data_IF_795514727096
#
_entry.id   IF_795514727096
#
_cell.length_a   1.000
_cell.length_b   1.000
_cell.length_c   1.000
_cell.angle_alpha   90.00
_cell.angle_beta   90.00
_cell.angle_gamma   90.00
#
_symmetry.space_group_name_H-M   'P 1'
#
loop_
_entity.id
_entity.type
_entity.pdbx_description
1 polymer ?
#
# COMPACT_ATOMS: atom_id res chain seq x y z
N UNK A 1 3.00 -28.32 16.14
CA UNK A 1 2.76 -29.02 15.24
C UNK A 1 2.21 -28.57 14.03
N UNK A 2 2.40 -26.96 13.34
CA UNK A 2 1.92 -26.64 11.89
C UNK A 2 3.38 -26.50 10.90
N UNK A 3 4.53 -26.84 11.98
CA UNK A 3 6.35 -26.50 11.22
C UNK A 3 6.24 -27.96 10.24
N UNK A 4 5.67 -28.70 10.52
CA UNK A 4 5.70 -30.29 9.81
C UNK A 4 5.14 -30.74 8.77
N UNK A 5 3.97 -29.71 8.11
CA UNK A 5 3.65 -29.92 6.92
C UNK A 5 4.03 -29.30 5.94
N UNK A 6 5.25 -28.01 6.21
CA UNK A 6 5.46 -27.40 5.67
C UNK A 6 6.66 -27.90 4.34
N UNK A 7 7.03 -28.93 5.03
CA UNK A 7 8.51 -29.79 4.50
C UNK A 7 7.82 -30.95 3.05
N UNK A 8 6.78 -31.09 3.12
CA UNK A 8 6.34 -32.06 1.95
C UNK A 8 6.63 -31.39 0.26
N UNK A 9 8.13 -31.00 0.37
CA UNK A 9 8.42 -30.20 -0.72
C UNK A 9 8.10 -30.36 -2.25
N UNK A 10 8.30 -31.56 -2.39
CA UNK A 10 7.96 -32.44 -3.77
C UNK A 10 6.15 -31.83 -4.19
N UNK A 11 5.65 -32.34 -3.26
CA UNK A 11 3.76 -31.79 -3.87
C UNK A 11 3.80 -30.55 -4.44
N UNK A 12 4.36 -29.96 -2.79
CA UNK A 12 4.39 -28.78 -2.76
C UNK A 12 4.60 -27.44 -3.80
N UNK A 13 6.01 -28.02 -4.22
CA UNK A 13 6.45 -27.09 -5.09
C UNK A 13 5.61 -27.61 -6.75
N UNK A 14 5.81 -28.76 -7.13
CA UNK A 14 4.83 -28.76 -8.26
C UNK A 14 3.25 -28.35 -8.27
N UNK A 15 3.02 -28.50 -7.09
CA UNK A 15 1.25 -27.62 -7.32
C UNK A 15 1.50 -26.18 -7.18
N UNK A 16 2.99 -25.69 -6.49
CA UNK A 16 3.01 -24.13 -6.90
C UNK A 16 3.17 -23.33 -7.96
N UNK A 17 3.81 -24.00 -8.82
CA UNK A 17 4.80 -24.19 -9.99
C UNK A 17 3.41 -24.71 -11.12
N UNK A 18 2.20 -24.99 -10.56
CA UNK A 18 0.99 -25.28 -11.63
C UNK A 18 0.26 -23.93 -11.66
N UNK A 19 -0.32 -23.58 -10.07
CA UNK A 19 -0.97 -22.59 -9.82
C UNK A 19 -0.51 -21.14 -10.24
N UNK A 20 1.21 -20.62 -10.37
CA UNK A 20 1.24 -19.48 -10.83
C UNK A 20 1.61 -19.41 -12.57
N UNK A 21 1.17 -20.77 -13.26
CA UNK A 21 1.29 -20.62 -14.70
C UNK A 21 0.04 -20.28 -15.20
N UNK A 22 -1.28 -19.98 -13.87
CA UNK A 22 -2.35 -19.68 -14.24
C UNK A 22 -2.54 -18.49 -14.33
N UNK A 23 -2.07 -17.73 -13.24
CA UNK A 23 -2.45 -16.28 -12.78
C UNK A 23 -1.47 -15.41 -14.38
N UNK A 24 -0.54 -16.09 -15.29
CA UNK A 24 -0.10 -15.27 -16.35
C UNK A 24 -0.52 -14.91 -17.97
N UNK A 25 -2.39 -15.26 -17.53
CA UNK A 25 -2.61 -16.07 -18.86
C UNK A 25 -3.26 -15.07 -20.13
N UNK A 26 -2.62 -13.74 -20.03
CA UNK A 26 -2.53 -12.21 -21.33
C UNK A 26 -0.90 -11.98 -21.40
N UNK A 27 -0.68 -12.21 -22.97
CA UNK A 27 0.24 -11.76 -23.41
C UNK A 27 1.01 -10.88 -22.99
N UNK A 28 2.41 -10.80 -22.31
CA UNK A 28 3.36 -9.71 -22.15
C UNK A 28 4.84 -10.62 -22.10
N UNK A 29 5.74 -10.09 -23.20
CA UNK A 29 6.52 -10.98 -23.38
C UNK A 29 7.66 -10.71 -22.16
N UNK A 30 7.26 -10.67 -21.42
CA UNK A 30 8.42 -10.95 -20.02
C UNK A 30 8.97 -11.65 -19.60
N UNK A 31 10.27 -12.31 -19.86
CA UNK A 31 10.75 -13.64 -19.10
C UNK A 31 10.49 -13.57 -17.55
N UNK A 32 10.46 -15.29 -16.84
CA UNK A 32 10.71 -15.19 -15.57
C UNK A 32 11.52 -16.20 -15.29
N UNK A 33 12.73 -15.15 -14.39
CA UNK A 33 14.00 -15.97 -14.12
C UNK A 33 14.00 -16.04 -13.00
N UNK A 34 14.49 -17.61 -12.09
CA UNK A 34 14.77 -17.65 -11.38
C UNK A 34 16.14 -16.45 -10.65
N UNK A 35 15.84 -16.64 -8.96
CA UNK A 35 17.06 -15.64 -8.83
C UNK A 35 18.55 -15.85 -8.87
N UNK A 36 18.39 -16.88 -8.67
CA UNK A 36 20.29 -17.76 -9.11
C UNK A 36 20.51 -16.98 -10.35
N UNK A 37 19.84 -17.30 -11.59
CA UNK A 37 19.95 -16.33 -13.17
C UNK A 37 20.62 -15.40 -13.17
N UNK A 38 19.67 -13.93 -12.15
CA UNK A 38 19.69 -12.88 -11.68
C UNK A 38 20.79 -12.71 -11.29
N UNK A 39 21.72 -13.37 -9.91
CA UNK A 39 22.46 -13.03 -9.37
C UNK A 39 22.91 -14.51 -8.70
N UNK A 40 24.53 -14.02 -8.09
CA UNK A 40 25.34 -15.46 -8.14
C UNK A 40 25.12 -15.85 -6.72
N UNK A 41 24.81 -14.69 -5.63
CA UNK A 41 24.52 -15.07 -4.50
C UNK A 41 23.42 -14.12 -3.80
N UNK A 42 22.26 -14.55 -3.98
CA UNK A 42 20.87 -14.18 -3.52
C UNK A 42 20.81 -14.14 -2.43
N UNK A 43 19.94 -13.18 -1.70
CA UNK A 43 20.38 -13.48 -0.26
C UNK A 43 18.76 -12.85 -0.46
N UNK A 44 17.54 -13.47 0.43
CA UNK A 44 16.22 -12.85 1.33
C UNK A 44 16.60 -11.29 1.89
N UNK A 45 17.11 -11.61 3.06
CA UNK A 45 17.06 -10.21 3.73
C UNK A 45 18.82 -9.59 4.01
N UNK A 46 19.32 -8.79 4.14
CA UNK A 46 20.78 -8.85 4.04
C UNK A 46 20.67 -7.03 5.16
N UNK A 47 21.37 -7.59 5.83
CA UNK A 47 21.77 -6.45 6.98
C UNK A 47 20.38 -6.00 7.55
N UNK A 48 18.98 -6.67 7.29
CA UNK A 48 17.98 -5.92 8.45
C UNK A 48 16.98 -5.47 6.92
N UNK A 49 15.82 -6.11 6.69
CA UNK A 49 15.09 -5.47 6.22
C UNK A 49 14.33 -4.39 6.19
N UNK A 50 14.93 -3.53 5.34
CA UNK A 50 14.64 -1.81 5.99
C UNK A 50 14.18 -1.12 4.74
N UNK A 51 14.10 0.41 4.66
CA UNK A 51 13.08 1.30 3.95
C UNK A 51 14.61 1.37 2.07
N UNK A 52 15.64 0.62 2.45
CA UNK A 52 16.15 1.42 1.19
C UNK A 52 16.22 -0.50 0.47
N UNK A 53 15.83 -1.26 0.51
CA UNK A 53 15.12 -2.35 0.08
C UNK A 53 14.06 -2.24 -0.78
N UNK A 54 13.39 -1.30 -1.03
CA UNK A 54 12.20 -1.23 -1.48
C UNK A 54 12.62 0.26 -2.35
N UNK A 55 12.47 -0.01 -3.87
CA UNK A 55 12.98 1.08 -5.08
C UNK A 55 11.81 0.03 -6.27
N UNK A 56 10.90 1.18 -6.39
CA UNK A 56 9.88 1.09 -7.26
C UNK A 56 10.60 0.79 -9.13
N UNK A 57 9.94 -0.49 -9.28
CA UNK A 57 9.85 -0.84 -11.20
C UNK A 57 9.16 0.37 -11.94
N UNK A 58 8.41 -0.56 -12.37
CA UNK A 58 8.12 -0.10 -14.20
C UNK A 58 6.41 -0.26 -13.61
N UNK A 59 6.26 -0.94 -12.44
CA UNK A 59 4.91 -0.85 -12.09
C UNK A 59 4.36 0.44 -11.20
N UNK A 60 3.15 1.13 -11.41
CA UNK A 60 2.13 2.21 -11.02
C UNK A 60 1.45 1.59 -9.34
N UNK A 61 2.39 1.12 -8.51
CA UNK A 61 2.20 0.37 -7.05
C UNK A 61 2.72 1.18 -6.27
N UNK A 62 3.07 2.36 -6.47
CA UNK A 62 3.52 2.83 -5.23
C UNK A 62 3.02 3.24 -4.19
N UNK A 63 1.54 3.01 -4.12
CA UNK A 63 1.11 2.45 -2.92
C UNK A 63 1.14 1.55 -2.16
N UNK A 64 1.23 0.64 -2.62
CA UNK A 64 1.95 -0.72 -1.77
C UNK A 64 3.47 -0.53 -1.14
N UNK A 65 4.44 0.22 -1.97
CA UNK A 65 5.56 0.35 -1.85
C UNK A 65 5.88 1.46 -0.45
N UNK A 66 4.80 2.29 -0.60
CA UNK A 66 4.70 3.16 0.73
C UNK A 66 3.90 2.47 1.85
N UNK A 67 3.19 1.73 1.51
CA UNK A 67 2.65 0.95 3.07
C UNK A 67 3.88 -0.26 3.28
N UNK A 68 4.73 -0.98 2.19
CA UNK A 68 6.25 -1.76 2.71
C UNK A 68 7.13 -0.83 3.61
N UNK A 69 7.41 0.11 2.94
CA UNK A 69 8.28 1.25 3.69
C UNK A 69 7.81 1.61 5.11
N UNK A 70 6.67 1.33 5.36
CA UNK A 70 5.92 1.89 6.91
C UNK A 70 6.05 0.68 7.12
N UNK A 71 5.68 -0.23 7.14
CA UNK A 71 6.07 -1.66 7.56
C UNK A 71 7.26 -2.10 7.98
N UNK A 72 8.74 -1.41 7.29
CA UNK A 72 9.97 -1.24 7.96
C UNK A 72 10.59 -0.89 9.25
N UNK A 73 9.58 -0.03 9.54
CA UNK A 73 9.45 0.75 10.66
C UNK A 73 9.18 -0.03 12.12
N UNK A 74 8.26 -1.08 12.00
CA UNK A 74 7.65 -2.33 13.11
C UNK A 74 8.42 -3.50 12.68
N UNK A 75 9.58 -3.84 13.42
CA UNK A 75 9.99 -5.10 13.28
C UNK A 75 9.02 -6.58 13.29
N UNK A 76 8.41 -5.89 14.39
CA UNK A 76 7.39 -7.59 14.92
C UNK A 76 6.35 -7.29 13.83
N UNK A 77 5.71 -6.33 13.27
CA UNK A 77 4.59 -6.24 12.24
C UNK A 77 5.30 -7.05 10.98
N UNK A 78 6.62 -6.65 10.89
CA UNK A 78 7.15 -6.83 9.31
C UNK A 78 7.81 -8.41 9.03
N UNK A 79 7.85 -8.74 10.48
CA UNK A 79 8.50 -10.48 10.56
C UNK A 79 6.69 -10.89 11.01
N UNK A 80 5.53 -10.11 11.06
CA UNK A 80 4.21 -10.76 10.82
C UNK A 80 3.69 -10.91 9.47
N UNK A 81 4.47 -10.32 8.63
CA UNK A 81 4.09 -10.35 7.13
C UNK A 81 4.92 -11.07 6.72
N UNK A 82 6.38 -11.50 6.92
CA UNK A 82 7.61 -11.88 6.53
C UNK A 82 7.67 -12.78 7.68
N UNK A 83 7.91 -14.15 7.73
CA UNK A 83 7.81 -15.21 8.61
C UNK A 83 10.07 -14.94 7.94
N UNK A 84 10.39 -14.77 9.44
CA UNK A 84 11.41 -15.05 9.26
C UNK A 84 12.36 -16.89 9.04
N UNK A 85 13.34 -16.84 8.94
CA UNK A 85 14.17 -18.38 8.48
C UNK A 85 14.29 -18.40 7.00
N UNK A 86 14.03 -17.98 6.23
CA UNK A 86 13.80 -17.53 5.06
C UNK A 86 14.83 -17.95 4.39
N UNK A 87 15.47 -18.40 3.52
CA UNK A 87 16.86 -18.21 2.67
C UNK A 87 16.80 -18.72 1.47
N UNK A 88 17.81 -18.24 0.56
CA UNK A 88 18.66 -19.23 -0.75
C UNK A 88 19.25 -19.83 -0.71
N UNK A 89 19.93 -19.98 1.00
CA UNK A 89 21.09 -21.28 0.94
C UNK A 89 21.00 -22.27 1.50
N UNK A 90 20.20 -22.69 3.16
CA UNK A 90 20.10 -23.76 3.55
C UNK A 90 18.52 -24.04 3.39
N UNK A 91 18.61 -25.66 2.97
CA UNK A 91 17.19 -26.28 2.89
C UNK A 91 16.54 -25.53 1.93
N UNK A 92 17.47 -24.57 0.75
CA UNK A 92 16.80 -23.82 -0.14
C UNK A 92 15.85 -25.28 -1.38
N UNK A 93 14.47 -24.60 -2.08
CA UNK A 93 13.88 -25.35 -2.83
C UNK A 93 13.02 -24.34 -3.52
N UNK A 94 13.85 -23.30 -4.10
CA UNK A 94 12.93 -22.19 -4.59
C UNK A 94 11.68 -21.91 -4.27
N UNK A 95 11.73 -21.78 -3.17
CA UNK A 95 9.92 -21.21 -2.26
C UNK A 95 9.68 -20.38 -1.21
N UNK A 96 9.19 -19.46 -1.30
CA UNK A 96 9.32 -18.55 0.19
C UNK A 96 7.59 -18.55 0.36
N UNK A 97 6.88 -17.82 1.41
CA UNK A 97 5.98 -17.64 1.78
C UNK A 97 6.03 -16.27 2.48
N UNK A 98 4.81 -15.60 2.52
CA UNK A 98 4.20 -14.45 2.76
C UNK A 98 3.24 -14.60 3.75
N UNK A 99 2.56 -13.60 4.63
CA UNK A 99 1.46 -13.52 5.18
C UNK A 99 0.54 -12.11 5.04
N UNK A 100 -0.65 -11.84 4.80
CA UNK A 100 -1.11 -10.90 4.62
C UNK A 100 -2.78 -11.23 5.53
N UNK A 101 -2.95 -10.01 6.45
CA UNK A 101 -4.33 -9.88 6.88
C UNK A 101 -5.44 -9.81 6.02
N UNK A 102 -6.52 -10.60 5.68
CA UNK A 102 -7.52 -10.43 5.08
C UNK A 102 -9.11 -11.17 5.34
N UNK A 103 -9.73 -10.09 5.41
CA UNK A 103 -10.97 -10.21 6.11
C UNK A 103 -11.12 -10.20 7.04
N UNK A 104 -9.97 -10.35 8.44
CA UNK A 104 -10.42 -10.34 9.73
C UNK A 104 -9.41 -12.08 10.05
N UNK A 105 -8.45 -12.48 8.75
CA UNK A 105 -8.00 -13.47 9.08
C UNK A 105 -6.68 -13.61 8.35
N UNK A 106 -5.95 -13.75 8.67
CA UNK A 106 -4.26 -14.51 8.43
C UNK A 106 -4.15 -15.27 7.40
N UNK A 107 -3.82 -14.97 6.20
CA UNK A 107 -3.61 -15.70 4.89
C UNK A 107 -2.20 -15.94 4.74
N UNK A 108 -1.74 -17.09 4.22
CA UNK A 108 -0.55 -17.46 4.18
C UNK A 108 -0.43 -17.89 2.30
N UNK A 109 0.96 -17.05 1.94
CA UNK A 109 1.05 -16.66 0.55
C UNK A 109 2.12 -17.65 -0.07
N UNK A 110 2.65 -18.86 -0.38
CA UNK A 110 3.52 -19.56 -0.90
C UNK A 110 3.59 -18.83 -2.61
N UNK A 111 4.76 -18.83 -2.73
CA UNK A 111 5.46 -18.65 -4.25
C UNK A 111 7.07 -18.82 -4.36
N UNK A 112 7.03 -19.16 -5.57
CA UNK A 112 8.19 -19.44 -6.20
C UNK A 112 8.93 -18.36 -6.64
N UNK A 113 10.48 -18.45 -6.51
CA UNK A 113 11.50 -17.57 -6.65
C UNK A 113 11.45 -16.98 -8.36
N UNK A 114 10.92 -17.41 -9.33
CA UNK A 114 11.10 -16.65 -10.40
C UNK A 114 10.65 -15.46 -10.40
N UNK A 115 11.06 -14.33 -10.78
CA UNK A 115 10.85 -12.87 -10.82
C UNK A 115 10.57 -12.32 -12.73
N UNK A 116 9.52 -11.71 -12.76
CA UNK A 116 9.84 -10.96 -13.75
C UNK A 116 11.08 -9.79 -14.60
N UNK A 117 11.65 -10.35 -15.36
CA UNK A 117 12.87 -9.32 -15.67
C UNK A 117 13.18 -9.37 -17.28
N UNK A 118 14.14 -8.14 -17.51
CA UNK A 118 14.29 -7.73 -18.67
C UNK A 118 16.07 -7.52 -19.01
N UNK A 119 16.52 -8.63 -19.35
CA UNK A 119 17.97 -8.46 -19.49
C UNK A 119 18.53 -9.14 -17.97
N UNK A 120 18.48 -9.99 -17.64
CA UNK A 120 18.29 -10.33 -15.96
C UNK A 120 18.03 -9.24 -15.22
N UNK A 121 17.71 -8.05 -15.61
CA UNK A 121 16.82 -6.98 -14.47
C UNK A 121 16.01 -7.06 -13.99
N UNK A 122 15.80 -7.15 -12.67
CA UNK A 122 14.35 -6.90 -12.29
C UNK A 122 13.37 -5.68 -13.14
N UNK A 123 12.16 -5.36 -13.26
CA UNK A 123 10.96 -5.01 -14.07
C UNK A 123 10.77 -4.12 -12.91
N UNK A 124 10.10 -5.17 -11.84
CA UNK A 124 9.16 -4.25 -10.87
C UNK A 124 10.05 -3.89 -9.46
N UNK A 125 9.66 -3.98 -8.31
CA UNK A 125 10.35 -3.99 -7.27
C UNK A 125 11.57 -4.65 -6.87
N UNK A 126 12.52 -3.75 -6.65
CA UNK A 126 14.01 -4.14 -6.29
C UNK A 126 14.79 -3.39 -5.00
N UNK A 127 15.32 -4.17 -4.73
CA UNK A 127 16.69 -3.46 -3.74
C UNK A 127 17.95 -2.80 -4.11
N UNK A 128 18.28 -1.58 -3.39
CA UNK A 128 19.64 -0.83 -3.87
C UNK A 128 20.56 -2.11 -3.75
N UNK A 129 20.46 -3.28 -3.17
CA UNK A 129 21.41 -4.01 -2.85
C UNK A 129 21.21 -5.32 -4.24
N UNK A 130 21.22 -5.44 -5.04
CA UNK A 130 21.41 -6.22 -6.62
C UNK A 130 21.66 -7.45 -5.95
N UNK A 131 21.59 -7.75 -4.96
CA UNK A 131 21.63 -9.68 -4.19
C UNK A 131 20.63 -9.72 -2.76
N UNK A 132 19.42 -8.72 -2.80
CA UNK A 132 18.44 -9.03 -2.11
C UNK A 132 17.21 -8.83 -2.72
N UNK A 133 15.96 -9.99 -2.19
CA UNK A 133 15.08 -10.40 -2.67
C UNK A 133 13.54 -10.30 -2.17
N UNK A 134 14.01 -9.86 -0.70
CA UNK A 134 12.66 -9.84 -0.45
C UNK A 134 11.14 -9.00 -0.47
N UNK A 135 11.76 -7.86 -0.99
CA UNK A 135 11.00 -6.92 -1.20
C UNK A 135 10.04 -7.05 -2.44
N UNK A 136 10.95 -7.52 -3.84
CA UNK A 136 10.62 -8.10 -5.09
C UNK A 136 9.40 -9.45 -4.72
N UNK A 137 9.76 -10.55 -3.98
CA UNK A 137 9.63 -11.94 -3.89
C UNK A 137 7.80 -11.40 -2.46
N UNK A 138 7.63 -9.97 -1.59
CA UNK A 138 6.50 -9.75 -1.37
C UNK A 138 6.13 -8.60 -2.10
N UNK A 139 5.95 -8.51 -3.02
CA UNK A 139 5.56 -7.71 -4.58
C UNK A 139 4.73 -8.68 -5.16
N UNK A 140 5.64 -10.06 -5.30
CA UNK A 140 5.03 -10.89 -6.18
C UNK A 140 3.72 -11.67 -5.39
N UNK A 141 4.19 -12.03 -4.13
CA UNK A 141 3.65 -12.89 -3.59
C UNK A 141 1.90 -12.16 -3.43
N UNK A 142 1.93 -10.65 -3.18
CA UNK A 142 0.93 -9.69 -3.17
C UNK A 142 0.06 -9.49 -4.46
N UNK A 143 1.07 -9.68 -5.80
CA UNK A 143 0.32 -9.98 -6.71
C UNK A 143 -0.62 -11.50 -7.40
N UNK A 144 0.08 -12.39 -6.39
CA UNK A 144 -0.87 -13.28 -6.55
C UNK A 144 -2.14 -13.44 -5.91
N UNK A 145 -1.52 -12.79 -4.51
CA UNK A 145 -2.97 -12.66 -3.57
C UNK A 145 -4.41 -12.34 -4.48
N UNK A 146 -4.00 -10.98 -5.28
CA UNK A 146 -4.70 -10.29 -6.01
C UNK A 146 -5.38 -10.92 -7.56
N UNK A 147 -4.64 -11.80 -8.00
CA UNK A 147 -4.25 -13.05 -9.17
C UNK A 147 -3.18 -12.26 -10.27
N UNK A 148 -2.85 -11.14 -10.39
CA UNK A 148 -1.58 -10.74 -11.69
C UNK A 148 -1.04 -9.11 -10.94
N UNK A 149 0.15 -9.17 -11.18
CA UNK A 149 0.91 -7.69 -11.14
C UNK A 149 -0.18 -6.61 -11.85
N UNK A 150 -0.62 -6.44 -12.53
CA UNK A 150 -1.71 -5.77 -13.51
C UNK A 150 -3.08 -5.30 -12.42
N UNK A 151 -3.33 -6.36 -11.49
CA UNK A 151 -3.85 -6.04 -10.39
C UNK A 151 -3.48 -4.84 -9.43
N UNK A 152 -2.31 -4.77 -9.27
CA UNK A 152 -1.42 -4.09 -8.17
C UNK A 152 -1.47 -2.38 -8.84
N UNK A 153 -2.16 -2.08 -9.89
CA UNK A 153 -1.82 -0.70 -11.01
C UNK A 153 -3.14 -0.29 -10.03
N UNK A 154 -2.55 1.08 -9.62
CA UNK A 154 -3.90 2.03 -9.23
C UNK A 154 -4.68 1.26 -7.87
N UNK A 155 -3.89 1.73 -6.70
CA UNK A 155 -4.62 1.62 -5.53
C UNK A 155 -3.98 2.47 -4.56
N UNK A 156 -4.77 1.89 -3.22
CA UNK A 156 -4.79 3.49 -2.44
C UNK A 156 -3.61 2.42 -0.86
N UNK A 157 -2.96 2.92 -0.76
CA UNK A 157 -2.26 2.80 0.44
C UNK A 157 -2.60 2.10 1.59
N UNK A 158 -3.93 2.79 2.15
CA UNK A 158 -4.26 2.03 3.55
C UNK A 158 -4.53 0.63 2.98
N UNK A 159 -5.67 0.12 1.53
CA UNK A 159 -5.85 -0.91 1.76
C UNK A 159 -3.92 -2.32 1.57
N UNK A 160 -3.30 -1.69 1.45
CA UNK A 160 -2.38 -2.31 1.77
C UNK A 160 -1.46 -2.52 3.24
N UNK A 161 -1.81 -1.38 4.19
CA UNK A 161 -1.63 -0.93 5.42
C UNK A 161 -2.49 -2.30 6.09
N UNK A 162 -3.84 -2.29 5.70
CA UNK A 162 -5.02 -3.02 6.53
C UNK A 162 -4.26 -4.85 5.91
N UNK A 163 -3.97 -4.72 4.86
CA UNK A 163 -3.46 -6.58 4.84
C UNK A 163 -2.25 -6.83 5.21
N UNK A 164 -1.22 -5.59 6.01
CA UNK A 164 0.01 -6.51 6.20
C UNK A 164 -0.24 -6.01 7.72
N UNK A 165 -1.38 -5.70 8.61
CA UNK A 165 -1.57 -5.11 9.85
C UNK A 165 -2.91 -5.74 10.25
N UNK A 166 -4.08 -5.98 10.19
CA UNK A 166 -5.17 -6.27 10.18
C UNK A 166 -5.91 -4.89 10.75
N UNK A 167 -4.74 -3.49 10.89
CA UNK A 167 -5.24 -2.59 11.68
C UNK A 167 -6.52 -1.62 11.23
N UNK A 168 -7.39 -0.95 10.92
CA UNK A 168 -7.98 -0.10 10.90
C UNK A 168 -7.68 1.30 10.24
N UNK A 169 -8.11 1.74 8.89
CA UNK A 169 -7.50 3.02 8.21
C UNK A 169 -8.80 4.42 8.28
N UNK A 170 -8.21 4.97 8.49
CA UNK A 170 -8.80 5.99 8.42
C UNK A 170 -8.20 7.55 7.51
N UNK A 171 -8.41 8.82 6.85
CA UNK A 171 -7.88 9.36 6.04
C UNK A 171 -8.23 10.94 6.14
N UNK A 172 -7.58 11.64 6.19
CA UNK A 172 -7.93 13.27 6.20
C UNK A 172 -7.64 13.79 5.01
N UNK A 173 -8.71 14.49 4.02
CA UNK A 173 -8.12 15.56 3.25
C UNK A 173 -7.52 16.56 3.89
N UNK A 174 -6.11 17.01 3.34
CA UNK A 174 -5.80 17.76 4.02
C UNK A 174 -6.51 19.16 4.39
N UNK A 175 -6.82 19.86 3.34
CA UNK A 175 -7.57 21.28 3.16
C UNK A 175 -8.69 20.83 4.26
N UNK A 176 -9.40 20.09 4.82
CA UNK A 176 -10.14 19.60 5.09
C UNK A 176 -9.62 19.13 6.71
N UNK A 177 -8.35 18.85 6.60
CA UNK A 177 -8.38 18.26 8.24
C UNK A 177 -8.37 19.01 9.59
N UNK A 178 -8.68 18.56 10.57
CA UNK A 178 -8.64 19.22 12.04
C UNK A 178 -7.42 20.01 12.35
N UNK A 179 -7.39 21.22 12.72
CA UNK A 179 -6.74 21.90 13.86
C UNK A 179 -5.52 21.28 14.54
N UNK A 180 -5.98 19.92 14.98
CA UNK A 180 -5.04 19.51 15.76
C UNK A 180 -4.49 18.22 14.68
N UNK A 181 -4.33 18.14 13.90
CA UNK A 181 -4.21 17.25 12.95
C UNK A 181 -2.38 16.76 13.65
N UNK A 182 -1.72 17.81 13.65
CA UNK A 182 0.00 17.26 14.16
C UNK A 182 -0.20 16.59 15.45
N UNK A 183 -1.29 16.89 16.54
CA UNK A 183 -1.36 15.88 17.67
C UNK A 183 -1.88 14.73 17.58
N UNK A 184 -3.25 14.40 16.30
CA UNK A 184 -3.06 13.26 15.58
C UNK A 184 -2.39 12.35 15.35
N UNK A 185 -1.19 13.26 14.27
CA UNK A 185 -0.21 12.25 13.88
C UNK A 185 0.63 11.95 14.35
N UNK A 186 1.00 13.00 15.72
CA UNK A 186 2.22 12.58 16.51
C UNK A 186 1.70 11.34 17.42
N UNK A 187 0.78 11.26 18.05
CA UNK A 187 -0.41 9.79 18.69
C UNK A 187 -0.11 8.74 17.96
N UNK A 188 -0.30 8.95 16.93
CA UNK A 188 -0.56 7.81 15.52
C UNK A 188 0.94 6.99 15.76
N UNK A 189 1.81 7.69 15.49
CA UNK A 189 3.06 7.55 15.58
C UNK A 189 3.67 6.71 17.06
N UNK A 190 3.34 7.38 17.90
CA UNK A 190 3.45 6.68 19.47
C UNK A 190 2.90 5.83 19.72
N UNK A 191 1.60 5.11 19.42
CA UNK A 191 0.84 4.23 19.07
C UNK A 191 1.51 3.04 18.23
N UNK A 192 2.40 3.29 17.50
CA UNK A 192 3.20 2.67 15.96
C UNK A 192 2.15 2.14 15.09
N UNK A 193 1.05 3.00 14.30
CA UNK A 193 0.50 3.33 13.62
C UNK A 193 0.70 3.75 12.22
N UNK A 194 0.76 3.15 11.72
CA UNK A 194 1.60 3.39 10.26
C UNK A 194 1.11 4.67 9.22
N UNK A 195 1.89 5.35 8.64
CA UNK A 195 1.12 6.71 8.13
C UNK A 195 1.66 7.01 6.90
N UNK A 196 0.68 7.71 5.47
CA UNK A 196 1.24 7.62 4.54
C UNK A 196 0.89 8.74 3.95
N UNK A 197 1.10 10.10 2.94
CA UNK A 197 0.28 10.82 2.56
C UNK A 197 0.62 10.90 1.08
N UNK A 198 -0.18 11.73 0.29
CA UNK A 198 -0.06 11.74 -1.06
C UNK A 198 -0.47 13.23 -1.87
N UNK A 199 -0.01 13.58 -3.16
CA UNK A 199 -0.37 14.67 -3.66
C UNK A 199 -1.30 14.17 -4.65
N UNK A 200 -2.33 14.97 -5.04
CA UNK A 200 -3.53 14.85 -6.27
C UNK A 200 -2.63 15.47 -7.12
N UNK A 201 -2.77 15.33 -8.50
CA UNK A 201 -2.75 16.06 -9.11
C UNK A 201 -3.75 16.43 -9.77
N UNK A 202 -3.44 17.52 -10.18
CA UNK A 202 -4.75 19.04 -10.14
C UNK A 202 -5.20 18.55 -11.93
N UNK A 203 -4.93 17.70 -12.27
CA UNK A 203 -5.41 16.75 -13.69
C UNK A 203 -6.61 16.41 -13.74
N UNK A 204 -6.65 16.21 -12.39
CA UNK A 204 -8.36 15.29 -12.18
C UNK A 204 -8.68 13.71 -11.82
N UNK A 205 -7.18 13.43 -11.83
CA UNK A 205 -6.74 11.50 -11.73
C UNK A 205 -6.68 11.80 -10.18
N UNK A 206 -7.98 11.14 -9.52
CA UNK A 206 -7.72 10.63 -7.37
C UNK A 206 -6.87 9.27 -7.69
N UNK A 207 -6.43 9.76 -7.01
CA UNK A 207 -5.34 8.99 -6.29
C UNK A 207 -6.14 7.33 -5.69
N UNK A 208 -5.58 6.28 -6.08
CA UNK A 208 -6.04 4.71 -6.39
C UNK A 208 -7.29 4.97 -6.98
N UNK A 209 -7.95 5.33 -8.30
CA UNK A 209 -8.46 4.78 -9.53
C UNK A 209 -7.95 4.23 -10.37
N UNK A 210 -7.63 3.41 -10.82
CA UNK A 210 -7.51 2.77 -12.10
C UNK A 210 -7.97 3.36 -13.01
N UNK A 211 -6.79 3.39 -14.15
CA UNK A 211 -7.03 4.23 -15.29
C UNK A 211 -8.44 3.39 -16.24
N UNK A 212 -9.12 4.94 -16.92
CA UNK A 212 -10.39 4.35 -17.82
C UNK A 212 -9.50 3.78 -18.98
N UNK A 213 -10.49 3.15 -19.97
CA UNK A 213 -10.18 2.41 -21.21
C UNK A 213 -9.65 3.16 -22.62
N UNK A 214 -9.94 4.69 -21.79
CA UNK A 214 -8.86 5.65 -23.19
C UNK A 214 -8.33 6.37 -22.88
N UNK A 215 -6.76 5.96 -21.96
CA UNK A 215 -6.08 5.79 -21.92
C UNK A 215 -4.86 5.47 -23.94
N UNK A 216 -5.02 5.05 -24.34
CA UNK A 216 -4.79 4.76 -25.57
C UNK A 216 -5.03 6.22 -26.09
N UNK A 217 -5.77 7.06 -26.49
CA UNK A 217 -6.28 8.11 -27.30
C UNK A 217 -5.59 9.42 -26.49
N UNK A 218 -5.28 9.58 -25.29
CA UNK A 218 -4.78 10.45 -24.82
C UNK A 218 -3.38 10.45 -24.64
N UNK A 219 -2.72 8.75 -24.77
CA UNK A 219 -1.24 8.76 -25.00
C UNK A 219 -0.79 9.25 -26.62
N UNK A 220 -2.32 8.64 -27.14
CA UNK A 220 -1.36 9.39 -28.98
C UNK A 220 -1.63 10.71 -28.53
N UNK A 221 -2.51 11.48 -28.54
CA UNK A 221 -2.47 13.27 -28.34
C UNK A 221 -1.47 13.29 -27.63
N UNK A 222 -0.23 13.23 -26.84
CA UNK A 222 0.52 13.58 -25.86
C UNK A 222 2.04 13.00 -26.93
N UNK A 223 1.67 11.67 -27.21
CA UNK A 223 2.79 11.51 -28.70
C UNK A 223 3.25 12.45 -29.89
N UNK A 224 1.67 12.78 -29.97
CA UNK A 224 1.67 13.53 -31.22
C UNK A 224 2.41 15.19 -30.80
N UNK A 225 2.23 15.79 -29.27
CA UNK A 225 2.72 16.76 -29.07
C UNK A 225 4.09 16.88 -29.20
N UNK A 226 4.92 15.45 -28.40
CA UNK A 226 6.10 15.38 -27.74
C UNK A 226 7.26 15.28 -29.33
N UNK A 227 6.54 15.07 -30.72
CA UNK A 227 7.16 14.19 -31.51
C UNK A 227 7.06 15.47 -32.88
N UNK A 228 7.39 16.87 -32.14
CA UNK A 228 7.79 18.18 -32.44
C UNK A 228 9.29 17.89 -32.98
N UNK A 229 10.07 17.45 -32.16
CA UNK A 229 11.53 17.35 -31.71
C UNK A 229 12.59 16.38 -31.77
N UNK A 230 12.16 15.33 -31.97
CA UNK A 230 12.95 14.15 -32.74
C UNK A 230 12.44 13.09 -33.86
N UNK A 231 13.10 12.89 -34.84
CA UNK A 231 12.60 12.02 -36.05
C UNK A 231 13.98 11.87 -36.18
N UNK A 232 13.92 10.46 -35.70
CA UNK A 232 15.12 9.26 -37.01
C UNK A 232 14.66 7.86 -35.98
N UNK A 233 14.28 7.29 -36.86
CA UNK A 233 14.11 5.77 -36.37
C UNK A 233 13.13 4.98 -35.89
N UNK A 234 12.24 4.48 -36.11
CA UNK A 234 11.14 3.89 -36.05
C UNK A 234 11.85 1.90 -35.30
N UNK A 235 11.15 1.70 -34.51
CA UNK A 235 11.50 0.06 -34.24
C UNK A 235 10.46 -0.11 -33.14
N UNK A 236 9.37 -0.93 -33.17
CA UNK A 236 8.42 -1.72 -32.51
C UNK A 236 8.55 -1.35 -30.67
N UNK A 237 10.15 -2.05 -30.64
CA UNK A 237 10.65 -2.16 -29.47
C UNK A 237 10.87 -0.56 -28.75
N UNK A 238 11.30 0.21 -29.57
CA UNK A 238 11.34 1.64 -28.96
C UNK A 238 10.37 2.76 -28.37
N UNK A 239 9.14 2.49 -29.38
CA UNK A 239 7.40 2.59 -28.55
C UNK A 239 6.86 1.60 -27.59
N UNK A 240 7.47 0.58 -27.72
CA UNK A 240 6.84 -0.42 -26.48
C UNK A 240 7.92 0.17 -25.12
N UNK A 241 8.69 0.42 -25.22
CA UNK A 241 9.62 0.53 -23.94
C UNK A 241 9.29 2.53 -23.54
N UNK A 242 9.04 3.22 -24.87
CA UNK A 242 8.32 4.56 -24.78
C UNK A 242 7.20 4.32 -23.47
N UNK A 243 6.31 3.64 -24.41
CA UNK A 243 5.10 3.00 -23.17
C UNK A 243 5.41 2.95 -21.83
N UNK A 244 6.33 2.09 -21.93
CA UNK A 244 6.49 1.34 -20.51
C UNK A 244 7.11 2.39 -19.19
N UNK A 245 8.00 2.80 -20.31
CA UNK A 245 8.62 4.43 -19.43
C UNK A 245 7.34 5.26 -19.14
N UNK A 246 6.67 5.61 -20.05
CA UNK A 246 6.02 6.81 -20.04
C UNK A 246 4.63 6.47 -18.82
N UNK A 247 4.40 5.70 -18.81
CA UNK A 247 2.69 4.62 -18.36
C UNK A 247 3.20 5.34 -16.44
N UNK A 248 4.01 4.78 -16.02
CA UNK A 248 4.68 5.42 -14.94
C UNK A 248 4.94 6.53 -14.45
N UNK A 249 5.85 7.68 -15.44
CA UNK A 249 5.82 9.12 -15.55
C UNK A 249 4.61 10.08 -16.40
N UNK A 250 3.14 9.35 -16.56
CA UNK A 250 2.24 9.93 -16.64
C UNK A 250 1.06 10.47 -15.60
N UNK A 251 1.22 9.23 -14.76
CA UNK A 251 0.79 9.58 -13.39
C UNK A 251 1.28 10.30 -12.54
N UNK A 252 2.42 9.50 -12.25
CA UNK A 252 4.04 9.88 -11.47
C UNK A 252 4.42 11.62 -12.03
N UNK A 253 4.23 12.85 -11.30
CA UNK A 253 4.78 14.23 -11.77
C UNK A 253 6.09 14.85 -10.42
N UNK A 254 7.12 14.76 -11.36
CA UNK A 254 8.04 15.37 -10.76
C UNK A 254 7.69 17.27 -10.70
N UNK A 255 7.59 17.73 -9.21
CA UNK A 255 7.54 18.79 -9.09
C UNK A 255 8.53 19.73 -8.96
N UNK A 256 9.35 21.19 -8.97
CA UNK A 256 10.05 21.79 -9.28
C UNK A 256 10.68 21.86 -7.76
N UNK A 257 10.06 21.61 -6.97
CA UNK A 257 10.42 21.54 -5.37
C UNK A 257 10.94 19.97 -5.24
N UNK A 258 11.20 19.37 -5.59
CA UNK A 258 11.53 17.58 -6.00
C UNK A 258 10.52 16.64 -5.12
N UNK A 259 9.43 17.09 -4.81
CA UNK A 259 7.89 16.38 -4.45
C UNK A 259 7.59 16.13 -5.77
N UNK A 260 6.80 14.75 -5.72
CA UNK A 260 6.19 13.59 -6.44
C UNK A 260 4.92 13.74 -6.79
N UNK A 261 3.85 14.43 -7.49
CA UNK A 261 2.23 14.35 -8.08
C UNK A 261 1.57 13.23 -8.09
N UNK A 262 0.63 12.46 -7.80
CA UNK A 262 -0.11 11.30 -8.40
C UNK A 262 0.91 10.36 -7.55
N UNK A 263 1.80 10.41 -6.64
CA UNK A 263 2.67 9.18 -5.86
C UNK A 263 2.03 9.19 -3.93
N UNK A 264 2.65 8.21 -3.74
CA UNK A 264 2.50 8.03 -2.19
C UNK A 264 3.58 8.06 -1.29
N UNK A 265 3.48 8.45 -0.18
CA UNK A 265 4.85 8.82 0.49
C UNK A 265 4.25 8.27 2.02
N UNK A 266 5.77 7.80 2.70
CA UNK A 266 5.45 7.08 3.76
C UNK A 266 5.80 8.42 4.76
N UNK A 267 5.30 8.49 5.64
CA UNK A 267 5.17 9.24 7.13
C UNK A 267 5.91 8.29 8.12
N UNK A 268 6.94 8.90 8.43
CA UNK A 268 7.79 7.66 8.92
C UNK A 268 8.77 8.59 10.31
N UNK A 269 8.57 9.94 10.83
CA UNK A 269 8.16 10.57 12.12
C UNK A 269 7.66 11.70 12.25
N UNK A 270 7.34 12.21 13.40
CA UNK A 270 6.73 13.22 13.40
C UNK A 270 7.09 13.98 14.79
N UNK A 271 8.08 15.49 14.40
CA UNK A 271 8.79 15.52 15.32
C UNK A 271 8.94 16.73 16.10
N UNK A 272 8.90 17.30 17.49
CA UNK A 272 9.26 18.33 17.91
C UNK A 272 10.42 19.37 17.73
N UNK A 273 11.44 20.18 17.21
CA UNK A 273 12.82 20.57 17.41
C UNK A 273 12.35 21.96 17.67
N UNK A 274 13.75 22.37 18.43
CA UNK A 274 14.23 23.89 18.57
C UNK A 274 14.73 24.35 17.89
N UNK A 275 14.26 25.62 16.89
CA UNK A 275 15.71 26.16 16.04
C UNK A 275 15.51 27.70 16.43
N UNK A 276 16.68 28.05 16.90
CA UNK A 276 16.87 29.78 18.00
C UNK A 276 15.91 29.79 18.59
N UNK A 277 15.50 29.02 19.31
CA UNK A 277 14.72 29.11 20.73
C UNK A 277 13.37 29.23 20.52
N UNK A 278 12.91 28.78 19.34
CA UNK A 278 11.76 28.66 18.58
C UNK A 278 11.25 26.94 18.65
N UNK A 279 10.23 26.41 18.77
CA UNK A 279 9.75 25.16 18.60
C UNK A 279 8.73 24.97 17.74
N UNK A 280 9.43 24.34 16.36
CA UNK A 280 8.80 23.94 15.43
C UNK A 280 8.57 22.72 14.83
N UNK A 281 7.43 22.14 14.01
CA UNK A 281 7.18 21.02 13.83
C UNK A 281 7.67 20.48 12.39
N UNK A 282 7.95 19.30 12.71
CA UNK A 282 8.64 18.46 11.67
C UNK A 282 8.00 17.27 11.13
N UNK A 283 7.36 16.63 9.72
CA UNK A 283 6.88 15.43 9.54
C UNK A 283 8.24 14.98 8.86
N UNK A 284 8.83 13.80 8.88
CA UNK A 284 9.60 13.17 7.96
C UNK A 284 8.99 12.08 7.16
N UNK A 285 9.44 12.33 6.03
CA UNK A 285 8.90 11.51 4.76
C UNK A 285 9.55 10.44 3.80
N UNK A 286 9.53 10.07 3.69
CA UNK A 286 9.95 8.97 2.57
C UNK A 286 9.36 8.38 1.08
N UNK A 287 10.53 8.35 0.00
CA UNK A 287 9.74 7.93 -1.43
C UNK A 287 10.20 6.88 -1.14
N UNK A 288 9.24 6.04 -2.00
CA UNK A 288 9.16 4.99 -2.42
C UNK A 288 9.95 4.63 -3.67
N UNK A 289 10.35 5.18 -4.15
CA UNK A 289 11.20 5.65 -5.79
C UNK A 289 12.45 5.41 -5.10
N UNK A 290 12.78 5.40 -3.87
CA UNK A 290 14.44 5.37 -3.41
C UNK A 290 15.52 6.59 -3.92
N UNK A 291 15.63 7.50 -5.14
CA UNK A 291 16.54 8.26 -5.45
C UNK A 291 15.95 9.97 -5.93
N UNK A 292 14.89 10.29 -5.30
CA UNK A 292 14.06 11.32 -5.56
C UNK A 292 13.71 12.30 -3.94
N UNK A 293 14.00 12.97 -3.60
CA UNK A 293 14.06 14.28 -2.30
C UNK A 293 13.34 15.03 -2.30
N UNK A 294 12.96 15.32 -1.51
CA UNK A 294 12.79 16.70 -0.62
C UNK A 294 13.47 18.19 -1.12
N UNK A 295 14.09 18.82 -1.82
CA UNK A 295 15.02 19.72 -2.21
C UNK A 295 14.80 21.19 -1.18
N UNK A 296 13.40 21.24 -0.96
CA UNK A 296 13.46 22.63 -0.21
C UNK A 296 14.17 22.83 1.12
N UNK A 297 13.70 23.65 2.30
CA UNK A 297 13.83 23.83 3.90
C UNK A 297 13.41 22.59 4.34
N UNK A 298 14.86 22.47 5.10
CA UNK A 298 15.12 20.87 6.07
C UNK A 298 15.18 19.39 5.51
N UNK A 299 15.40 19.63 3.82
CA UNK A 299 15.76 18.20 3.53
C UNK A 299 16.23 16.94 3.76
N UNK A 300 15.15 16.06 3.67
CA UNK A 300 14.66 14.60 4.52
C UNK A 300 13.93 14.88 5.32
N UNK A 301 13.60 16.09 5.72
CA UNK A 301 12.32 16.54 7.24
C UNK A 301 11.79 17.60 5.95
N UNK A 302 10.55 18.02 6.59
CA UNK A 302 9.74 18.44 5.74
C UNK A 302 8.72 19.41 6.95
N UNK A 303 9.10 20.68 6.89
CA UNK A 303 7.75 21.75 8.01
C UNK A 303 6.54 21.18 7.90
N UNK A 304 5.61 21.39 9.16
CA UNK A 304 4.20 21.01 9.22
C UNK A 304 3.49 22.29 8.47
N UNK A 305 4.44 22.78 8.26
CA UNK A 305 2.96 24.26 7.46
C UNK A 305 3.42 23.26 6.11
N UNK A 306 4.43 23.29 5.42
CA UNK A 306 4.94 22.84 4.29
C UNK A 306 4.39 21.76 4.12
N UNK A 307 4.09 20.51 4.89
CA UNK A 307 3.27 19.74 4.57
C UNK A 307 1.55 19.62 4.21
N UNK A 308 1.10 20.59 5.01
CA UNK A 308 -0.19 20.85 4.64
C UNK A 308 -0.13 21.91 3.31
N UNK A 309 0.82 22.72 3.55
CA UNK A 309 0.50 23.28 1.94
C UNK A 309 1.05 21.97 0.30
N UNK A 310 1.52 21.15 0.57
CA UNK A 310 1.87 20.63 -0.62
C UNK A 310 1.37 19.29 -0.33
N UNK A 311 0.87 18.80 0.23
CA UNK A 311 0.06 17.16 0.58
C UNK A 311 -1.40 17.31 0.47
N UNK A 312 -2.22 16.70 -0.06
CA UNK A 312 -3.92 16.71 -0.53
C UNK A 312 -4.07 15.03 0.13
N UNK A 313 -3.56 14.71 0.90
CA UNK A 313 -4.28 13.63 1.65
C UNK A 313 -3.07 13.30 2.55
N UNK A 314 -3.86 12.45 3.72
CA UNK A 314 -3.31 11.95 5.12
C UNK A 314 -4.02 10.44 5.50
N UNK A 315 -3.23 9.33 5.64
CA UNK A 315 -3.87 8.23 5.76
C UNK A 315 -3.03 7.62 6.42
N UNK A 316 -3.52 7.38 7.59
CA UNK A 316 -3.27 6.19 9.15
C UNK A 316 -3.85 4.67 9.57
N UNK A 317 -3.01 4.36 9.51
CA UNK A 317 -3.64 2.72 9.23
C UNK A 317 -3.10 2.36 10.89
N UNK A 318 -4.40 2.63 12.28
CA UNK A 318 -4.19 2.22 13.42
C UNK A 318 -3.85 0.71 13.88
N UNK A 319 -2.82 -0.11 14.49
CA UNK A 319 -2.97 -0.99 14.90
C UNK A 319 -3.84 -1.63 15.74
N UNK A 320 -4.28 -3.21 15.69
CA UNK A 320 -5.63 -3.43 16.51
C UNK A 320 -4.42 -4.06 17.66
N UNK A 321 -5.03 -4.92 19.07
CA UNK A 321 -4.34 -5.03 20.33
C UNK A 321 -4.22 -6.83 19.43
N UNK A 322 -4.42 -7.26 18.28
CA UNK A 322 -4.24 -8.24 17.71
C UNK A 322 -2.99 -8.25 16.71
N UNK A 323 -3.11 -7.29 16.69
CA UNK A 323 -1.43 -6.91 15.88
C UNK A 323 -0.34 -6.82 16.45
N UNK A 324 0.27 -6.55 17.60
CA UNK A 324 1.25 -6.59 18.45
C UNK A 324 0.68 -7.49 19.84
N UNK A 325 1.28 -8.62 20.24
CA UNK A 325 1.74 -8.86 22.08
C UNK A 325 2.78 -7.72 22.13
N UNK A 326 2.05 -6.16 22.65
CA UNK A 326 3.19 -5.24 22.97
C UNK A 326 2.44 -4.93 24.19
N UNK A 327 3.17 -5.47 25.20
CA UNK A 327 3.32 -5.17 27.29
C UNK A 327 3.42 -3.57 27.11
N UNK A 328 3.31 -2.56 26.27
CA UNK A 328 3.67 -0.76 26.69
C UNK A 328 2.78 0.39 25.84
N UNK A 329 1.53 -0.54 25.04
CA UNK A 329 1.16 0.48 24.43
C UNK A 329 0.24 1.09 24.49
N UNK A 330 -0.67 2.11 24.58
CA UNK A 330 -1.93 2.46 24.62
C UNK A 330 -2.92 1.68 23.50
N UNK A 331 -3.82 -0.05 23.61
CA UNK A 331 -4.07 -0.37 22.48
C UNK A 331 -5.76 0.20 22.13
N UNK A 332 -6.07 0.12 21.20
CA UNK A 332 -7.43 -0.09 20.50
C UNK A 332 -8.50 -1.21 21.22
N UNK A 333 -9.70 -0.64 21.82
CA UNK A 333 -10.65 -1.78 22.17
C UNK A 333 -11.53 -2.06 20.55
N UNK A 334 -11.63 -3.68 20.01
CA UNK A 334 -11.82 -3.76 18.45
C UNK A 334 -12.90 -4.65 18.44
N UNK A 335 -14.10 -4.54 17.77
CA UNK A 335 -15.13 -4.97 17.87
C UNK A 335 -14.91 -5.46 16.51
N UNK A 336 -15.59 -6.43 15.56
CA UNK A 336 -15.16 -6.90 14.05
C UNK A 336 -16.89 -7.63 14.01
N UNK A 337 -17.55 -7.00 12.96
CA UNK A 337 -18.62 -7.88 12.26
C UNK A 337 -18.46 -8.13 10.84
N UNK A 338 -19.27 -9.26 10.61
CA UNK A 338 -19.39 -9.63 9.53
C UNK A 338 -21.08 -9.39 8.63
N UNK A 339 -21.27 -8.96 7.40
CA UNK A 339 -22.45 -8.83 7.09
C UNK A 339 -22.31 -9.23 5.01
N UNK A 340 -23.47 -8.82 4.75
CA UNK A 340 -23.87 -8.87 3.47
C UNK A 340 -24.99 -7.97 3.05
N UNK A 341 -25.01 -7.65 1.98
CA UNK A 341 -25.92 -6.92 0.88
C UNK A 341 -26.93 -7.89 -0.15
N UNK A 342 -27.96 -8.18 -0.08
CA UNK A 342 -28.51 -9.39 -0.68
C UNK A 342 -29.75 -8.45 -1.40
N UNK A 343 -29.98 -8.57 -2.86
CA UNK A 343 -30.92 -7.66 -4.40
C UNK A 343 -32.16 -8.54 -3.38
N UNK A 344 -32.96 -7.26 -3.22
CA UNK A 344 -34.39 -7.74 -2.27
C UNK A 344 -34.89 -8.12 -0.97
N UNK A 345 -33.16 -7.85 -0.47
CA UNK A 345 -33.27 -8.34 1.04
C UNK A 345 -32.83 -7.22 2.00
N UNK A 346 -31.62 -7.17 2.03
CA UNK A 346 -30.96 -6.54 2.95
C UNK A 346 -30.20 -5.48 2.15
N UNK A 347 -30.12 -4.94 0.39
CA UNK A 347 -29.44 -4.46 0.20
C UNK A 347 -30.42 -2.93 -0.20
N UNK A 348 -30.87 -2.23 0.75
CA UNK A 348 -31.44 -1.38 1.35
C UNK A 348 -31.09 -0.12 0.46
N UNK A 349 -29.89 0.29 0.34
CA UNK A 349 -29.38 1.46 -0.19
C UNK A 349 -28.79 2.71 0.78
N UNK A 350 -28.83 4.04 0.21
CA UNK A 350 -28.37 5.11 1.40
C UNK A 350 -29.65 5.72 1.59
N UNK A 351 -28.94 6.73 2.33
CA UNK A 351 -30.47 7.35 3.12
C UNK A 351 -31.20 8.38 2.15
N UNK A 352 -30.51 8.80 0.63
CA UNK A 352 -31.45 8.99 -0.39
C UNK A 352 -32.76 7.84 -0.83
N UNK A 353 -32.56 6.76 -0.17
CA UNK A 353 -33.97 5.74 -0.01
C UNK A 353 -34.55 4.95 0.56
N UNK A 354 -35.31 6.40 1.21
CA UNK A 354 -36.30 5.99 2.68
C UNK A 354 -36.71 4.51 3.07
N UNK A 355 -37.42 4.22 1.53
CA UNK A 355 -38.18 2.49 1.41
C UNK A 355 -37.39 1.70 1.85
N UNK A 356 -36.37 2.02 1.64
CA UNK A 356 -35.45 0.39 1.62
C UNK A 356 -34.22 0.65 2.37
N UNK A 357 -33.95 2.16 2.78
CA UNK A 357 -32.64 2.24 3.91
C UNK A 357 -32.77 1.53 4.78
N UNK A 358 -33.73 0.90 5.69
CA UNK A 358 -34.06 0.43 6.99
C UNK A 358 -33.83 -1.00 6.61
N UNK A 359 -33.96 -1.72 5.50
CA UNK A 359 -33.47 -2.70 5.60
C UNK A 359 -31.93 -3.48 5.26
N UNK A 360 -31.10 -2.42 5.49
CA UNK A 360 -29.88 -2.58 5.54
C UNK A 360 -29.32 -3.07 6.78
N UNK A 361 -28.29 -4.04 7.13
CA UNK A 361 -28.11 -4.49 8.58
C UNK A 361 -27.68 -3.84 9.35
N UNK A 362 -28.01 -3.63 11.02
CA UNK A 362 -27.75 -2.58 11.75
C UNK A 362 -27.00 -3.05 13.35
N UNK A 363 -26.25 -2.21 13.34
CA UNK A 363 -25.30 -2.67 14.62
C UNK A 363 -25.24 -1.56 15.68
N UNK A 364 -25.62 -1.97 16.72
CA UNK A 364 -25.11 -1.30 18.48
C UNK A 364 -23.35 -0.93 18.74
N UNK A 365 -23.45 0.11 18.77
CA UNK A 365 -21.93 0.64 19.48
C UNK A 365 -22.58 1.28 21.19
N UNK A 366 -22.33 0.67 22.31
CA UNK A 366 -21.82 0.80 23.24
C UNK A 366 -21.15 2.04 23.89
N UNK A 367 -20.86 3.00 23.92
CA UNK A 367 -19.41 4.21 24.49
C UNK A 367 -19.72 3.92 26.12
N UNK A 368 -18.66 3.55 26.98
CA UNK A 368 -18.80 3.59 28.27
C UNK A 368 -17.79 4.27 28.54
N UNK A 369 -16.76 4.84 28.27
CA UNK A 369 -15.09 5.08 28.80
C UNK A 369 -15.03 6.44 27.99
N UNK A 370 -14.38 7.12 28.60
CA UNK A 370 -13.85 8.91 28.36
C UNK A 370 -12.23 8.69 27.65
N UNK A 371 -12.22 9.36 26.88
CA UNK A 371 -10.68 9.29 26.81
C UNK A 371 -9.57 10.15 27.69
N UNK A 372 -8.82 9.64 27.61
CA UNK A 372 -7.43 9.59 28.93
C UNK A 372 -6.36 10.61 28.47
N UNK A 373 -6.87 11.68 27.78
CA UNK A 373 -5.81 12.99 27.69
C UNK A 373 -6.18 14.15 28.61
N UNK A 374 -4.78 14.41 29.30
CA UNK A 374 -4.46 15.69 30.25
C UNK A 374 -5.00 16.68 29.74
N UNK A 375 -4.92 16.79 28.27
CA UNK A 375 -5.20 18.59 27.61
C UNK A 375 -6.47 18.33 27.14
N UNK A 376 -7.45 18.02 27.50
CA UNK A 376 -8.59 17.53 26.59
C UNK A 376 -9.85 18.24 27.89
N UNK A 377 -10.27 19.71 27.45
CA UNK A 377 -11.04 20.05 28.16
C UNK A 377 -12.66 20.11 27.96
N UNK A 378 -12.68 18.82 27.35
CA UNK A 378 -14.08 17.91 26.94
C UNK A 378 -13.99 16.84 27.59
N UNK A 379 -15.06 16.21 28.35
CA UNK A 379 -14.89 14.65 28.44
C UNK A 379 -16.01 13.64 26.76
N UNK A 380 -14.95 13.39 26.22
CA UNK A 380 -15.36 12.86 25.28
C UNK A 380 -14.89 11.16 24.96
N UNK A 381 -15.89 10.44 24.19
CA UNK A 381 -15.20 8.91 23.86
C UNK A 381 -14.94 8.99 22.59
N UNK A 382 -13.63 9.16 22.34
CA UNK A 382 -13.12 8.54 20.53
C UNK A 382 -13.32 7.49 20.11
N UNK A 383 -13.79 6.82 18.97
CA UNK A 383 -13.86 5.53 18.67
C UNK A 383 -14.36 5.53 16.59
N UNK A 384 -13.37 4.94 16.39
CA UNK A 384 -13.02 4.12 14.85
C UNK A 384 -14.15 3.16 14.38
N UNK A 385 -14.91 3.63 12.73
CA UNK A 385 -15.58 2.73 12.63
C UNK A 385 -15.05 2.80 10.89
N UNK A 386 -14.70 1.67 10.26
CA UNK A 386 -14.38 0.85 9.32
C UNK A 386 -15.12 0.23 8.32
N UNK A 387 -15.28 0.44 7.15
CA UNK A 387 -16.82 -0.26 6.37
C UNK A 387 -15.66 -0.73 5.41
N UNK A 388 -15.29 -2.23 5.07
CA UNK A 388 -14.69 -2.76 4.20
C UNK A 388 -15.87 -3.60 3.52
N UNK A 389 -15.72 -3.89 1.81
CA UNK A 389 -16.04 -4.62 0.86
C UNK A 389 -15.18 -5.29 0.71
N UNK A 390 -16.13 -6.65 0.97
CA UNK A 390 -14.90 -8.12 0.60
C UNK A 390 -14.67 -7.91 -1.07
N UNK A 391 -13.38 -8.69 -1.91
CA UNK A 391 -13.03 -9.36 -3.21
C UNK A 391 -13.13 -8.79 -4.34
N UNK A 392 -13.48 -7.18 -3.85
CA UNK A 392 -13.53 -6.64 -5.66
C UNK A 392 -12.60 -6.47 -6.35
N UNK A 393 -11.35 -6.43 -6.12
CA UNK A 393 -9.98 -6.33 -6.47
C UNK A 393 -9.62 -7.57 -7.92
N UNK A 394 -10.08 -8.76 -6.87
CA UNK A 394 -9.88 -9.84 -8.07
C UNK A 394 -11.35 -9.53 -9.53
N UNK A 395 -12.36 -9.01 -9.28
CA UNK A 395 -13.59 -9.05 -9.82
C UNK A 395 -12.79 -7.84 -11.11
N UNK A 396 -11.72 -7.14 -11.03
CA UNK A 396 -11.40 -5.91 -11.88
C UNK A 396 -10.90 -6.52 -13.27
N UNK A 397 -10.13 -7.46 -13.35
CA UNK A 397 -10.46 -8.18 -14.29
C UNK A 397 -11.93 -8.75 -15.73
N UNK A 398 -12.88 -8.66 -14.37
CA UNK A 398 -14.61 -8.59 -15.58
C UNK A 398 -15.02 -7.40 -15.43
N UNK A 399 -13.97 -6.00 -15.31
CA UNK A 399 -14.50 -4.98 -15.69
C UNK A 399 -15.38 -4.55 -14.31
N UNK A 400 -15.10 -5.06 -12.95
CA UNK A 400 -15.87 -4.55 -12.01
C UNK A 400 -15.37 -3.41 -10.93
N UNK A 401 -15.67 -2.47 -10.49
CA UNK A 401 -15.16 -1.40 -9.73
C UNK A 401 -15.89 -1.73 -8.85
N UNK A 402 -15.46 -0.63 -7.64
CA UNK A 402 -15.39 -0.82 -6.20
C UNK A 402 -16.68 0.01 -6.01
N UNK A 403 -17.47 -0.77 -4.88
CA UNK A 403 -18.97 -0.08 -4.80
C UNK A 403 -18.76 1.03 -4.28
N UNK A 404 -19.89 1.70 -4.10
CA UNK A 404 -19.68 3.36 -3.36
C UNK A 404 -20.54 2.84 -2.02
N UNK A 405 -19.89 2.88 -0.63
CA UNK A 405 -20.44 2.18 0.37
C UNK A 405 -19.95 3.51 1.56
N UNK A 406 -20.88 3.06 2.40
CA UNK A 406 -20.47 4.67 3.30
C UNK A 406 -22.10 3.55 5.07
N UNK A 407 -22.00 4.33 5.92
CA UNK A 407 -22.30 4.22 6.82
C UNK A 407 -23.27 5.28 7.23
N UNK A 408 -24.06 5.25 8.49
CA UNK A 408 -24.77 6.49 9.21
C UNK A 408 -24.76 5.84 10.45
N UNK A 409 -24.29 7.07 11.53
CA UNK A 409 -24.61 6.49 12.52
C UNK A 409 -25.72 7.15 13.30
N UNK A 410 -26.76 6.48 14.36
CA UNK A 410 -27.74 6.88 15.01
C UNK A 410 -27.84 6.88 16.86
N UNK A 411 -28.05 8.06 16.90
CA UNK A 411 -28.07 7.81 18.48
C UNK A 411 -29.02 6.97 19.20
N UNK A 412 -29.18 6.32 19.73
CA UNK A 412 -30.56 5.40 20.40
C UNK A 412 -30.98 6.63 21.35
N UNK A 413 -32.43 6.82 21.30
CA UNK A 413 -32.89 7.55 22.62
C UNK A 413 -34.00 6.35 23.28
#
# INVERSE_FOLDING_TARGET
MLAEEFWSLKSTCLKVAKVEKQCCSKKSDVPYTETKEICENPRFILGGANRSDICQGELGDCWFLAAIACLTLNEKLLFRVIPEGQTFTKDYAGIFHFQFWRYGSWMEVIIDDRLPTYGKRLVFTKSSQQNEFWSALLEKAYAKLHGSYEALKGGNTTEAMEDFTGGVTEFYEIKDAPKDTYKIMKHAIERGSLMACSIEDSSGFIYGSAPTTDLGQFIAQKLQKMNSEFLDKSTEETEDRAIRTIIPLLYERRMANGLVTGHAYSVTGVEDATLKGEKIKLVRLRNPWGQVEWNGAWSDKISFQDFLRYFTKLEICNLTPDTLEADKLQTWTVSVTEGRWVRGSTAGGCRNYPDTFWTNPQYRLKLLEEDDDPEDTEVICSFLVALMQKNRRKERRLGANLLTIGFAIYEVR
#
